data_IF_491016479672
#
_entry.id   IF_491016479672
#
_cell.length_a   1.000
_cell.length_b   1.000
_cell.length_c   1.000
_cell.angle_alpha   90.00
_cell.angle_beta   90.00
_cell.angle_gamma   90.00
#
_symmetry.space_group_name_H-M   'P 1'
#
loop_
_entity.id
_entity.type
_entity.pdbx_description
1 polymer ?
#
# COMPACT_ATOMS: atom_id res chain seq x y z
N UNK A 1 -49.39 15.33 12.87
CA UNK A 1 -48.05 14.08 12.42
C UNK A 1 -46.91 14.66 11.86
N UNK A 2 -45.52 15.23 12.16
CA UNK A 2 -44.76 15.33 11.28
C UNK A 2 -43.96 14.61 10.66
N UNK A 3 -44.27 14.71 9.58
CA UNK A 3 -43.77 13.31 8.50
C UNK A 3 -42.26 13.99 8.52
N UNK A 4 -41.27 13.49 9.14
CA UNK A 4 -40.01 13.59 8.84
C UNK A 4 -39.45 13.15 8.06
N UNK A 5 -39.65 13.66 6.16
CA UNK A 5 -38.96 13.46 5.52
C UNK A 5 -37.20 13.10 5.52
N UNK A 6 -36.93 12.21 6.22
CA UNK A 6 -35.66 11.73 5.95
C UNK A 6 -35.62 10.70 4.87
N UNK A 7 -34.86 11.43 3.57
CA UNK A 7 -34.25 10.66 2.59
C UNK A 7 -33.40 9.38 3.22
N UNK A 8 -33.92 8.60 2.70
CA UNK A 8 -32.79 7.55 3.06
C UNK A 8 -31.01 7.55 2.83
N UNK A 9 -30.92 7.10 3.57
CA UNK A 9 -29.22 6.93 3.20
C UNK A 9 -28.92 6.49 2.05
N UNK A 10 -28.06 7.29 1.34
CA UNK A 10 -27.04 7.29 -0.39
C UNK A 10 -26.76 5.85 -0.10
N UNK A 11 -26.03 5.61 1.06
CA UNK A 11 -25.09 4.50 1.64
C UNK A 11 -25.86 3.98 2.42
N UNK A 12 -26.06 2.62 2.42
CA UNK A 12 -26.43 1.18 3.46
C UNK A 12 -25.52 -0.05 3.15
N UNK A 13 -25.64 -0.45 4.54
CA UNK A 13 -24.47 -1.59 4.62
C UNK A 13 -25.52 -2.72 4.08
N UNK A 14 -25.18 -3.90 3.44
CA UNK A 14 -25.99 -5.21 3.24
C UNK A 14 -24.57 -6.18 3.43
N UNK A 15 -25.62 -7.14 4.27
CA UNK A 15 -24.58 -8.69 4.36
C UNK A 15 -24.05 -9.23 3.21
N UNK A 16 -23.08 -9.76 3.55
CA UNK A 16 -22.64 -10.62 2.09
C UNK A 16 -23.47 -11.67 2.05
N UNK A 17 -23.54 -12.34 0.45
CA UNK A 17 -24.51 -13.86 0.97
C UNK A 17 -23.26 -15.17 1.03
N UNK A 18 -24.09 -15.66 1.66
CA UNK A 18 -22.98 -17.23 1.71
C UNK A 18 -22.73 -17.83 0.77
N UNK A 19 -21.31 -17.99 0.40
CA UNK A 19 -21.27 -18.68 -0.46
C UNK A 19 -19.37 -20.09 0.29
N UNK A 20 -19.06 -20.54 -0.63
CA UNK A 20 -18.12 -21.89 -0.75
C UNK A 20 -17.01 -20.56 -0.33
N UNK A 21 -16.80 -19.60 -0.69
CA UNK A 21 -15.28 -18.76 -0.48
C UNK A 21 -15.52 -17.49 0.35
N UNK A 22 -16.32 -17.93 1.61
CA UNK A 22 -15.99 -16.80 2.89
C UNK A 22 -15.14 -16.22 3.38
N UNK A 23 -15.00 -14.81 2.38
CA UNK A 23 -13.80 -14.11 2.66
C UNK A 23 -14.33 -12.84 3.29
N UNK A 24 -13.44 -12.56 4.82
CA UNK A 24 -13.89 -11.39 5.62
C UNK A 24 -13.76 -10.37 4.97
N UNK A 25 -14.62 -9.15 5.13
CA UNK A 25 -15.24 -7.83 4.19
C UNK A 25 -14.00 -6.96 4.56
N UNK A 26 -13.30 -7.24 5.78
CA UNK A 26 -11.98 -6.65 6.39
C UNK A 26 -10.84 -7.73 6.67
N UNK A 27 -9.21 -7.40 6.89
CA UNK A 27 -8.10 -7.68 7.45
C UNK A 27 -7.29 -6.75 7.43
N UNK A 28 -6.48 -7.02 8.42
CA UNK A 28 -5.12 -6.41 8.51
C UNK A 28 -4.07 -7.28 9.27
N UNK A 29 -2.80 -6.93 8.96
CA UNK A 29 -1.83 -7.46 9.68
C UNK A 29 -0.58 -6.49 9.86
N UNK A 30 0.17 -7.03 10.57
CA UNK A 30 1.72 -6.32 10.62
C UNK A 30 2.65 -7.45 10.67
N UNK A 31 3.85 -6.89 10.79
CA UNK A 31 5.25 -7.67 10.56
C UNK A 31 5.97 -6.84 11.36
N UNK A 32 7.16 -7.42 11.75
CA UNK A 32 8.30 -6.61 12.35
C UNK A 32 9.71 -7.50 12.10
N UNK A 33 10.55 -6.20 11.15
CA UNK A 33 11.40 -6.42 10.08
C UNK A 33 12.88 -6.58 11.12
N UNK A 34 13.96 -6.95 10.79
CA UNK A 34 15.17 -6.30 10.78
C UNK A 34 15.26 -4.82 11.28
N UNK A 35 16.39 -4.56 11.80
CA UNK A 35 17.05 -3.21 11.94
C UNK A 35 15.68 -2.08 11.97
N UNK A 36 14.91 -2.48 12.69
CA UNK A 36 13.74 -1.43 13.47
C UNK A 36 12.38 -1.06 12.43
N UNK A 37 12.28 -2.17 10.97
CA UNK A 37 11.49 -1.69 10.34
C UNK A 37 10.23 -2.68 10.66
N UNK A 38 9.21 -1.96 10.56
CA UNK A 38 7.53 -2.17 10.97
C UNK A 38 6.87 -2.46 9.52
N UNK A 39 6.27 -2.92 9.15
CA UNK A 39 4.94 -3.75 8.16
C UNK A 39 3.83 -3.23 8.84
N UNK A 40 2.71 -2.54 8.12
CA UNK A 40 1.42 -2.55 8.41
C UNK A 40 0.35 -3.18 7.53
N UNK A 41 -0.37 -3.48 7.26
CA UNK A 41 -1.45 -4.24 5.79
C UNK A 41 -2.69 -3.79 6.89
N UNK A 42 -3.90 -3.19 5.68
CA UNK A 42 -4.98 -3.66 6.19
C UNK A 42 -5.45 -3.87 4.51
N UNK A 43 -6.78 -3.69 4.36
CA UNK A 43 -8.09 -4.20 3.53
C UNK A 43 -9.25 -4.29 3.77
N UNK A 44 -10.23 -3.33 3.40
CA UNK A 44 -11.50 -3.26 3.25
C UNK A 44 -12.47 -3.08 2.28
N UNK A 45 -13.47 -3.47 2.86
CA UNK A 45 -14.48 -3.59 1.68
C UNK A 45 -14.77 -1.77 1.10
N UNK A 46 -14.91 -1.77 -0.26
CA UNK A 46 -15.17 -0.52 -0.73
C UNK A 46 -16.92 -0.07 0.06
N UNK A 47 -17.26 1.16 -0.12
CA UNK A 47 -18.71 1.81 0.18
C UNK A 47 -19.43 0.59 -0.96
N UNK A 48 -19.17 1.11 -2.38
CA UNK A 48 -19.83 0.21 -3.37
C UNK A 48 -20.74 -1.17 -3.18
N UNK A 49 -19.54 -1.67 -2.57
CA UNK A 49 -19.58 -3.48 -2.16
C UNK A 49 -20.74 -3.52 -0.94
N UNK A 50 -20.59 -2.65 -0.18
CA UNK A 50 -21.01 -2.70 1.17
C UNK A 50 -22.47 -2.59 1.02
N UNK A 51 -23.14 -1.55 -0.07
CA UNK A 51 -24.01 -1.22 -0.44
C UNK A 51 -24.86 -2.29 -1.68
N UNK A 52 -24.10 -2.79 -2.24
CA UNK A 52 -24.67 -3.75 -3.02
C UNK A 52 -24.45 -5.38 -2.68
N UNK A 53 -23.89 -5.21 -1.07
CA UNK A 53 -24.03 -6.66 -0.88
C UNK A 53 -22.65 -7.70 -1.16
N UNK A 54 -22.00 -7.26 -2.16
CA UNK A 54 -20.99 -7.82 -2.59
C UNK A 54 -19.78 -8.15 -2.40
N UNK A 55 -18.46 -8.97 -2.49
CA UNK A 55 -17.34 -9.66 -1.51
C UNK A 55 -16.41 -7.82 -1.64
N UNK A 56 -15.11 -8.21 -0.74
CA UNK A 56 -13.91 -7.43 -1.12
C UNK A 56 -13.00 -8.46 -2.07
N UNK A 57 -12.83 -7.71 -3.23
CA UNK A 57 -12.25 -8.73 -4.35
C UNK A 57 -10.63 -7.94 -3.90
N UNK A 58 -10.20 -7.10 -3.60
CA UNK A 58 -8.84 -6.95 -3.01
C UNK A 58 -8.41 -7.75 -2.19
N UNK A 59 -7.12 -8.13 -2.19
CA UNK A 59 -6.12 -9.09 -1.37
C UNK A 59 -4.76 -8.24 -0.97
N UNK A 60 -4.05 -9.02 0.10
CA UNK A 60 -2.69 -8.49 0.23
C UNK A 60 -2.02 -9.58 1.26
N UNK A 61 -0.68 -9.83 0.93
CA UNK A 61 -0.02 -10.41 1.57
C UNK A 61 0.95 -9.69 2.19
N UNK A 62 1.70 -10.15 3.37
CA UNK A 62 2.76 -9.42 3.95
C UNK A 62 3.61 -10.33 4.80
N UNK A 63 4.97 -10.33 4.66
CA UNK A 63 6.18 -11.59 5.38
C UNK A 63 7.36 -11.10 5.67
N UNK A 64 8.32 -11.48 6.40
CA UNK A 64 9.38 -11.30 6.66
C UNK A 64 10.28 -12.63 5.89
N UNK A 65 11.18 -13.18 5.61
CA UNK A 65 12.44 -14.19 4.99
C UNK A 65 13.79 -13.63 5.32
N UNK A 66 14.18 -13.41 6.37
CA UNK A 66 15.31 -13.11 7.14
C UNK A 66 15.70 -11.63 7.01
N UNK A 67 16.26 -11.23 6.52
CA UNK A 67 16.23 -10.01 6.68
C UNK A 67 15.16 -9.00 5.49
N UNK A 68 14.59 -10.07 4.60
CA UNK A 68 13.70 -9.02 3.73
C UNK A 68 12.52 -8.78 4.53
N UNK A 69 12.44 -7.80 3.59
CA UNK A 69 10.22 -7.43 4.15
C UNK A 69 9.70 -8.02 2.92
N UNK A 70 8.59 -8.37 2.80
CA UNK A 70 7.79 -8.87 1.37
C UNK A 70 7.01 -8.33 1.53
N UNK A 71 6.00 -7.59 0.41
CA UNK A 71 5.00 -7.08 0.21
C UNK A 71 3.92 -7.83 -1.25
N UNK A 72 2.87 -8.54 -1.30
CA UNK A 72 1.90 -8.81 -2.43
C UNK A 72 0.76 -7.92 -1.90
N UNK A 73 0.27 -7.06 -2.98
CA UNK A 73 -1.27 -6.13 -3.11
C UNK A 73 -1.76 -6.73 -4.44
N UNK A 74 -3.24 -6.83 -4.39
CA UNK A 74 -3.77 -7.51 -5.80
C UNK A 74 -5.48 -6.88 -5.41
N UNK A 75 -5.54 -6.01 -6.54
CA UNK A 75 -7.13 -5.62 -6.68
C UNK A 75 -7.86 -7.33 -7.64
N UNK A 76 -8.84 -7.73 -7.38
CA UNK A 76 -9.42 -8.73 -8.11
C UNK A 76 -10.80 -7.84 -8.88
N UNK A 77 -10.79 -8.07 -10.55
CA UNK A 77 -11.42 -7.41 -11.05
C UNK A 77 -13.11 -8.17 -10.60
N UNK A 78 -13.93 -6.57 -9.93
CA UNK A 78 -14.77 -7.34 -9.55
C UNK A 78 -16.17 -7.73 -10.61
N UNK A 79 -15.78 -7.44 -11.86
CA UNK A 79 -16.89 -8.21 -13.08
C UNK A 79 -16.16 -9.46 -13.35
N UNK A 80 -15.53 -10.35 -12.97
CA UNK A 80 -15.11 -11.50 -12.97
C UNK A 80 -15.72 -12.74 -11.86
N UNK A 81 -15.83 -13.38 -11.97
CA UNK A 81 -16.72 -14.40 -11.07
C UNK A 81 -15.73 -14.94 -9.56
N UNK A 82 -14.78 -14.87 -10.40
CA UNK A 82 -13.60 -15.93 -8.95
C UNK A 82 -12.30 -14.36 -8.80
N UNK A 83 -12.30 -13.52 -9.06
CA UNK A 83 -11.35 -12.30 -8.95
C UNK A 83 -11.02 -12.09 -7.41
N UNK A 84 -11.63 -12.70 -6.67
CA UNK A 84 -11.20 -12.56 -5.03
C UNK A 84 -10.10 -13.79 -5.06
N UNK A 85 -10.67 -14.59 -5.35
CA UNK A 85 -10.14 -16.13 -4.86
C UNK A 85 -8.73 -15.98 -6.43
N UNK A 86 -8.93 -15.54 -7.49
CA UNK A 86 -7.89 -14.90 -8.33
C UNK A 86 -6.29 -14.14 -7.16
N UNK A 87 -6.97 -13.21 -6.78
CA UNK A 87 -6.28 -11.81 -5.69
C UNK A 87 -5.62 -12.79 -4.70
N UNK A 88 -6.42 -13.11 -4.22
CA UNK A 88 -5.89 -14.10 -2.77
C UNK A 88 -4.68 -15.54 -2.98
N UNK A 89 -5.50 -16.25 -3.95
CA UNK A 89 -3.97 -17.17 -4.65
C UNK A 89 -2.85 -16.55 -4.91
N UNK A 90 -2.99 -15.32 -6.35
CA UNK A 90 -2.11 -14.87 -6.30
C UNK A 90 -1.05 -13.95 -5.12
N UNK A 91 -1.02 -13.27 -4.22
CA UNK A 91 -0.84 -12.85 -3.46
C UNK A 91 -0.07 -14.05 -2.33
N UNK A 92 -0.89 -14.91 -1.66
CA UNK A 92 -0.23 -15.91 -1.34
C UNK A 92 0.81 -17.27 -2.16
N UNK A 93 0.38 -17.43 -3.17
CA UNK A 93 1.26 -18.03 -3.69
C UNK A 93 2.90 -17.26 -4.05
N UNK A 94 3.02 -15.83 -4.64
CA UNK A 94 4.17 -14.97 -4.65
C UNK A 94 4.63 -15.04 -3.35
N UNK A 95 4.05 -15.11 -2.17
CA UNK A 95 4.49 -14.61 -1.06
C UNK A 95 5.25 -15.63 -0.17
N UNK A 96 4.69 -16.93 -0.85
CA UNK A 96 5.18 -18.67 -0.10
C UNK A 96 6.43 -18.62 -1.29
N UNK A 97 6.34 -18.06 -2.30
CA UNK A 97 7.82 -18.50 -3.29
C UNK A 97 8.75 -17.41 -2.87
N UNK A 98 8.85 -15.87 -2.78
CA UNK A 98 9.28 -15.20 -2.28
C UNK A 98 9.55 -15.10 -0.67
N UNK A 99 9.16 -15.78 0.33
CA UNK A 99 10.03 -16.34 1.34
C UNK A 99 11.17 -17.22 1.27
N UNK A 100 10.69 -18.36 0.53
CA UNK A 100 11.42 -19.37 0.17
C UNK A 100 12.67 -19.03 -0.19
N UNK A 101 12.91 -18.42 -1.39
CA UNK A 101 13.78 -18.12 -2.21
C UNK A 101 14.78 -17.15 -1.48
N UNK A 102 14.02 -16.12 -0.69
CA UNK A 102 15.38 -15.06 -0.08
C UNK A 102 16.09 -15.03 1.25
N UNK A 103 15.25 -16.50 1.52
CA UNK A 103 15.71 -16.72 3.01
C UNK A 103 17.58 -17.10 3.16
N UNK A 104 18.30 -17.23 2.06
CA UNK A 104 18.95 -17.36 2.41
C UNK A 104 20.39 -16.60 0.69
N UNK A 105 19.01 -15.75 0.42
CA UNK A 105 19.29 -14.44 -0.28
C UNK A 105 20.22 -13.09 0.15
N UNK A 106 21.70 -12.55 -0.02
CA UNK A 106 22.03 -11.58 0.65
C UNK A 106 22.42 -10.62 -0.36
N UNK A 107 22.06 -9.53 0.18
CA UNK A 107 23.16 -8.28 -1.00
C UNK A 107 24.25 -8.15 -0.60
N UNK A 108 25.41 -8.32 -1.95
CA UNK A 108 26.74 -7.36 -1.73
C UNK A 108 26.99 -6.91 -0.97
N UNK A 109 27.76 -6.92 -0.62
CA UNK A 109 28.62 -5.21 0.45
C UNK A 109 29.21 -4.70 -0.83
N UNK A 110 29.15 -3.20 -1.10
CA UNK A 110 29.87 -2.49 -1.95
C UNK A 110 30.15 -1.70 -1.43
N UNK A 111 32.10 -1.10 -1.63
CA UNK A 111 32.53 0.20 -1.51
C UNK A 111 31.62 1.34 -1.88
N UNK A 112 31.19 0.89 -3.12
CA UNK A 112 30.11 2.72 -3.94
C UNK A 112 29.20 1.72 -4.60
N UNK A 113 28.41 2.55 -4.43
CA UNK A 113 26.57 2.31 -4.68
C UNK A 113 26.37 3.93 -5.99
N UNK A 114 26.02 3.46 -6.68
CA UNK A 114 25.56 4.47 -7.48
C UNK A 114 24.53 3.97 -8.73
N UNK A 115 24.43 4.82 -9.35
CA UNK A 115 23.20 4.45 -10.61
C UNK A 115 23.73 3.03 -11.47
N UNK A 116 25.01 2.96 -11.88
CA UNK A 116 25.56 1.94 -12.25
C UNK A 116 25.68 0.78 -11.82
N UNK A 117 25.42 0.58 -10.36
CA UNK A 117 25.13 -0.07 -9.61
C UNK A 117 23.39 -0.75 -10.20
N UNK A 118 22.55 0.01 -10.46
CA UNK A 118 21.10 -0.37 -11.21
C UNK A 118 20.97 -0.73 -12.61
N UNK A 119 22.17 -0.01 -13.01
CA UNK A 119 22.83 0.01 -14.82
C UNK A 119 21.77 -1.69 -15.46
N UNK A 120 20.95 -1.91 -16.08
CA UNK A 120 20.50 -3.02 -17.04
C UNK A 120 21.26 -3.23 -18.14
N UNK A 121 21.25 -4.13 -18.83
CA UNK A 121 21.56 -4.93 -19.97
C UNK A 121 20.52 -4.49 -20.91
N UNK A 122 20.91 -4.63 -22.04
CA UNK A 122 20.11 -4.71 -23.21
C UNK A 122 18.58 -5.62 -23.10
N UNK A 123 18.74 -6.73 -22.60
CA UNK A 123 18.03 -7.61 -21.84
C UNK A 123 17.29 -7.73 -20.34
N UNK A 124 16.79 -6.07 -20.40
CA UNK A 124 16.48 -5.71 -19.14
C UNK A 124 17.22 -6.40 -17.35
N UNK A 125 18.28 -7.11 -17.60
CA UNK A 125 19.20 -7.69 -16.64
C UNK A 125 19.89 -6.55 -15.99
N UNK A 126 19.70 -6.51 -14.41
CA UNK A 126 21.06 -5.63 -13.72
C UNK A 126 22.36 -6.31 -14.44
N UNK A 127 22.97 -5.55 -14.19
CA UNK A 127 24.54 -6.30 -14.21
C UNK A 127 25.07 -6.77 -13.21
N UNK A 128 24.80 -6.36 -11.76
CA UNK A 128 24.97 -6.73 -10.48
C UNK A 128 24.27 -7.56 -10.49
N UNK A 129 25.06 -8.93 -10.17
CA UNK A 129 24.26 -10.47 -10.01
C UNK A 129 23.41 -10.50 -9.21
N UNK A 130 24.16 -9.98 -7.50
CA UNK A 130 22.45 -10.17 -6.87
C UNK A 130 21.50 -9.47 -6.93
N UNK A 131 21.49 -8.51 -6.94
CA UNK A 131 20.52 -7.64 -8.00
C UNK A 131 19.56 -8.14 -9.00
N UNK A 132 20.18 -8.60 -9.97
CA UNK A 132 19.40 -9.33 -10.84
C UNK A 132 18.90 -10.67 -10.20
N UNK A 133 19.82 -11.46 -9.26
CA UNK A 133 19.22 -12.81 -8.95
C UNK A 133 17.85 -12.14 -8.16
N UNK A 134 17.90 -10.97 -7.24
CA UNK A 134 16.68 -10.69 -6.43
C UNK A 134 15.71 -10.62 -7.46
N UNK A 135 15.73 -9.63 -8.75
CA UNK A 135 15.00 -9.76 -9.79
C UNK A 135 13.78 -10.96 -10.68
N UNK A 136 15.13 -11.48 -10.48
CA UNK A 136 14.68 -13.08 -11.60
C UNK A 136 13.70 -13.79 -9.52
N UNK A 137 13.68 -13.68 -8.51
CA UNK A 137 13.25 -14.69 -7.63
C UNK A 137 11.65 -13.81 -7.48
N UNK A 138 11.66 -12.21 -7.74
CA UNK A 138 9.86 -11.24 -8.00
C UNK A 138 9.67 -11.61 -8.79
N UNK A 139 10.28 -12.00 -10.38
CA UNK A 139 9.57 -12.09 -11.43
C UNK A 139 8.90 -14.05 -11.54
N UNK A 140 9.73 -15.02 -10.81
CA UNK A 140 9.29 -16.27 -10.22
C UNK A 140 8.56 -16.07 -9.85
N UNK A 141 8.44 -15.23 -8.81
CA UNK A 141 7.09 -15.12 -7.80
C UNK A 141 5.62 -14.90 -8.26
N UNK A 142 5.73 -14.02 -9.70
CA UNK A 142 4.73 -13.51 -10.59
C UNK A 142 4.16 -14.67 -11.02
N UNK A 143 5.13 -15.63 -11.95
CA UNK A 143 4.93 -16.71 -13.07
C UNK A 143 4.27 -17.67 -11.60
N UNK A 144 5.00 -17.92 -10.00
CA UNK A 144 4.22 -19.02 -9.30
C UNK A 144 2.77 -18.50 -9.23
N UNK A 145 2.39 -16.95 -8.76
CA UNK A 145 0.93 -16.54 -8.55
C UNK A 145 0.02 -17.05 -9.55
N UNK A 146 0.60 -17.00 -11.22
CA UNK A 146 -0.09 -17.55 -12.17
C UNK A 146 -0.32 -19.42 -12.34
N UNK A 147 0.34 -19.74 -11.91
CA UNK A 147 0.65 -21.18 -12.79
C UNK A 147 -0.21 -21.66 -11.41
N UNK A 148 -0.36 -21.09 -10.17
CA UNK A 148 -1.36 -21.81 -8.98
C UNK A 148 -2.45 -21.48 -9.15
N UNK A 149 -3.37 -19.79 -9.96
CA UNK A 149 -4.28 -19.45 -10.14
C UNK A 149 -4.92 -20.52 -11.23
N UNK A 150 -3.59 -20.95 -12.30
CA UNK A 150 -4.08 -21.89 -13.35
C UNK A 150 -4.47 -23.45 -12.83
N UNK A 151 -3.72 -23.74 -11.13
CA UNK A 151 -4.07 -25.10 -10.84
C UNK A 151 -5.62 -25.13 -10.31
N UNK A 152 -5.94 -23.78 -9.73
CA UNK A 152 -6.97 -23.80 -8.83
C UNK A 152 -8.21 -23.45 -10.36
N UNK A 153 -7.86 -23.05 -11.00
CA UNK A 153 -8.69 -23.32 -12.12
C UNK A 153 -9.33 -24.16 -12.94
N UNK A 154 -8.13 -25.12 -13.17
CA UNK A 154 -8.24 -26.95 -13.34
C UNK A 154 -8.83 -27.80 -12.42
N UNK A 155 -8.52 -27.64 -11.27
CA UNK A 155 -9.18 -27.88 -10.13
C UNK A 155 -10.33 -27.89 -9.83
N UNK A 156 -11.41 -26.83 -10.20
CA UNK A 156 -12.73 -26.07 -10.23
C UNK A 156 -13.45 -26.71 -11.55
N UNK A 157 -12.31 -26.53 -12.74
CA UNK A 157 -13.06 -27.05 -14.36
C UNK A 157 -13.80 -28.35 -14.08
N UNK A 158 -12.95 -29.74 -13.13
CA UNK A 158 -13.09 -30.84 -13.15
C UNK A 158 -14.67 -30.61 -12.43
N UNK A 159 -15.11 -30.10 -12.02
CA UNK A 159 -16.50 -30.23 -11.55
C UNK A 159 -17.76 -29.83 -12.61
N UNK A 160 -18.55 -31.09 -12.92
CA UNK A 160 -19.93 -30.83 -13.66
C UNK A 160 -20.61 -29.81 -13.73
N UNK A 161 -20.67 -28.68 -13.15
CA UNK A 161 -21.24 -27.30 -12.76
C UNK A 161 -20.56 -26.32 -13.70
N UNK A 162 -19.51 -26.49 -14.11
CA UNK A 162 -18.52 -25.32 -14.22
C UNK A 162 -18.21 -25.33 -15.79
N UNK A 163 -18.94 -25.59 -16.77
CA UNK A 163 -18.35 -25.74 -18.22
C UNK A 163 -18.47 -24.59 -19.26
N UNK A 164 -18.29 -23.25 -18.16
CA UNK A 164 -18.06 -22.45 -19.32
C UNK A 164 -16.75 -20.88 -18.22
N UNK A 165 -15.94 -21.97 -17.82
CA UNK A 165 -15.47 -20.73 -17.26
C UNK A 165 -13.98 -20.65 -17.24
N UNK A 166 -13.17 -19.53 -17.74
CA UNK A 166 -11.61 -19.15 -18.18
C UNK A 166 -11.14 -18.80 -17.00
N UNK A 167 -9.33 -18.91 -17.17
CA UNK A 167 -8.64 -18.14 -16.23
C UNK A 167 -8.34 -17.06 -15.82
N UNK A 168 -9.17 -16.57 -16.99
CA UNK A 168 -9.52 -14.78 -16.80
C UNK A 168 -10.86 -14.67 -15.71
N UNK A 169 -11.64 -15.57 -15.37
CA UNK A 169 -12.25 -15.21 -14.05
C UNK A 169 -11.92 -15.31 -13.06
N UNK A 170 -10.48 -15.51 -12.67
CA UNK A 170 -9.56 -15.30 -11.80
C UNK A 170 -8.50 -13.45 -11.93
N UNK A 171 -9.27 -13.17 -12.64
CA UNK A 171 -8.30 -11.73 -13.14
C UNK A 171 -8.59 -10.85 -12.03
N UNK A 172 -7.00 -10.33 -12.08
CA UNK A 172 -6.64 -9.60 -10.56
C UNK A 172 -5.24 -9.28 -10.66
N UNK A 173 -5.06 -8.22 -10.60
CA UNK A 173 -3.43 -7.18 -10.41
C UNK A 173 -2.78 -8.09 -9.52
N UNK A 174 -1.35 -7.56 -10.11
CA UNK A 174 -0.16 -7.83 -8.85
C UNK A 174 0.55 -7.32 -8.57
N UNK A 175 1.19 -6.91 -7.46
CA UNK A 175 2.17 -5.59 -6.89
C UNK A 175 2.92 -6.17 -6.14
N UNK A 176 4.37 -6.73 -6.55
CA UNK A 176 5.14 -7.08 -5.64
C UNK A 176 6.33 -6.28 -4.72
N UNK A 177 6.49 -5.89 -4.00
CA UNK A 177 7.78 -5.39 -3.59
C UNK A 177 8.50 -6.20 -2.26
N UNK A 178 9.92 -6.51 -2.78
CA UNK A 178 11.01 -6.96 -1.84
C UNK A 178 11.62 -5.66 -0.97
N UNK A 179 12.11 -5.76 0.39
CA UNK A 179 12.68 -4.65 0.78
C UNK A 179 13.85 -5.35 1.93
N UNK A 180 14.87 -4.50 1.64
CA UNK A 180 16.09 -5.06 2.65
C UNK A 180 16.58 -3.65 2.99
N UNK A 181 17.52 -4.24 3.73
CA UNK A 181 18.94 -2.87 3.88
C UNK A 181 20.06 -2.92 3.72
N UNK A 182 21.32 -2.12 3.46
CA UNK A 182 22.25 -2.57 3.33
C UNK A 182 22.79 -1.33 3.81
N UNK A 183 24.16 -1.68 4.57
CA UNK A 183 25.44 -0.43 5.15
C UNK A 183 26.00 0.28 3.44
N UNK A 184 25.50 1.48 3.21
CA UNK A 184 26.81 2.14 2.62
C UNK A 184 27.60 3.29 3.53
N UNK A 185 28.64 3.72 3.54
CA UNK A 185 29.21 3.96 4.27
C UNK A 185 28.92 4.08 6.15
N UNK A 186 28.46 4.55 6.63
CA UNK A 186 28.14 4.52 7.99
C UNK A 186 26.74 4.86 8.35
N UNK A 187 25.81 4.91 6.70
CA UNK A 187 24.56 4.60 7.27
C UNK A 187 23.81 3.44 6.74
N UNK A 188 22.73 3.32 6.94
CA UNK A 188 22.06 2.29 6.53
C UNK A 188 20.92 2.63 5.23
N UNK A 189 20.93 2.18 4.19
CA UNK A 189 19.98 2.19 2.94
C UNK A 189 19.12 1.51 2.91
N UNK A 190 17.76 1.62 2.26
CA UNK A 190 16.82 0.98 1.96
C UNK A 190 17.18 0.04 0.35
N UNK A 191 16.89 -0.60 0.20
CA UNK A 191 16.88 -1.47 -1.08
C UNK A 191 15.84 -2.19 -1.43
N UNK A 192 14.87 -1.43 -2.20
CA UNK A 192 13.72 -2.17 -2.83
C UNK A 192 13.56 -2.42 -4.14
N UNK A 193 13.28 -3.47 -4.30
CA UNK A 193 12.61 -4.00 -5.89
C UNK A 193 10.73 -4.39 -5.77
N UNK A 194 10.75 -3.06 -6.62
CA UNK A 194 9.03 -3.70 -6.98
C UNK A 194 8.53 -3.85 -8.26
N UNK A 195 8.01 -5.06 -8.40
CA UNK A 195 7.29 -5.27 -9.80
C UNK A 195 5.76 -5.38 -9.99
N UNK A 196 4.80 -4.71 -10.71
CA UNK A 196 3.65 -4.42 -10.91
C UNK A 196 3.17 -4.94 -12.08
N UNK A 197 1.84 -5.53 -11.86
CA UNK A 197 1.44 -5.96 -13.22
C UNK A 197 -0.26 -5.38 -12.72
N UNK A 198 -0.76 -4.62 -13.64
CA UNK A 198 -2.16 -3.90 -13.38
C UNK A 198 -1.93 -2.45 -12.69
N UNK A 199 -2.94 -1.79 -12.39
CA UNK A 199 -3.15 -0.32 -12.01
C UNK A 199 -2.62 -0.78 -10.61
N UNK A 200 -2.92 0.56 -9.62
CA UNK A 200 -2.33 0.62 -8.28
C UNK A 200 -0.69 1.24 -8.01
N UNK A 201 -0.17 1.71 -6.80
CA UNK A 201 0.86 1.79 -6.93
C UNK A 201 1.77 2.05 -6.08
N UNK A 202 2.97 1.37 -5.88
CA UNK A 202 3.89 1.28 -4.85
C UNK A 202 4.72 2.49 -5.16
N UNK A 203 4.66 3.27 -4.11
CA UNK A 203 5.37 4.58 -3.64
C UNK A 203 6.54 4.40 -2.75
N UNK A 204 7.82 5.17 -2.67
CA UNK A 204 8.50 5.41 -1.52
C UNK A 204 9.11 6.97 -1.58
N UNK A 205 8.60 7.15 0.39
CA UNK A 205 8.97 8.12 0.53
C UNK A 205 10.01 8.20 1.06
N UNK A 206 11.15 9.41 0.62
CA UNK A 206 12.37 9.60 0.83
C UNK A 206 12.86 11.05 1.14
N UNK A 207 14.24 11.45 1.76
CA UNK A 207 14.10 12.53 2.20
C UNK A 207 16.10 13.00 1.69
N UNK A 208 16.13 13.86 0.93
CA UNK A 208 17.35 14.36 0.60
C UNK A 208 17.48 16.11 1.40
N UNK A 209 17.65 16.94 0.80
CA UNK A 209 17.50 18.08 0.76
C UNK A 209 15.74 18.67 0.86
N UNK A 210 15.17 17.83 0.27
CA UNK A 210 13.89 18.25 0.34
C UNK A 210 13.01 16.78 0.16
N UNK A 211 11.28 16.43 0.65
CA UNK A 211 10.61 15.85 0.36
C UNK A 211 10.84 14.91 -1.09
N UNK A 212 10.51 13.77 -1.48
CA UNK A 212 10.82 13.00 -2.59
C UNK A 212 9.71 11.82 -2.37
N UNK A 213 8.77 11.80 -3.45
CA UNK A 213 8.22 10.52 -3.76
C UNK A 213 9.01 10.06 -4.85
N UNK A 214 9.05 8.37 -4.88
CA UNK A 214 9.61 7.69 -6.00
C UNK A 214 8.17 7.02 -6.33
N UNK A 215 7.75 6.88 -7.34
CA UNK A 215 6.93 6.14 -7.88
C UNK A 215 8.11 4.73 -8.28
N UNK A 216 7.80 3.61 -7.91
CA UNK A 216 7.89 2.13 -8.45
C UNK A 216 7.36 1.65 -9.18
N UNK A 217 6.57 2.37 -10.19
CA UNK A 217 5.02 1.76 -10.41
C UNK A 217 5.46 2.59 -12.06
N UNK A 218 4.67 1.79 -12.70
CA UNK A 218 4.25 2.78 -14.44
C UNK A 218 2.87 3.31 -14.27
N UNK A 219 2.44 4.08 -13.61
CA UNK A 219 1.13 4.98 -13.87
C UNK A 219 0.45 4.59 -15.24
N UNK A 220 -0.14 3.94 -15.57
CA UNK A 220 -0.74 3.76 -16.28
C UNK A 220 -2.41 4.72 -16.78
N UNK A 221 -1.63 5.72 -17.87
CA UNK A 221 -2.17 7.16 -18.54
C UNK A 221 -2.56 8.25 -17.48
N UNK A 222 -2.37 9.39 -18.19
CA UNK A 222 -2.77 10.30 -17.33
C UNK A 222 -4.29 10.74 -16.92
N UNK A 223 -5.01 10.27 -16.26
CA UNK A 223 -5.82 10.03 -15.49
C UNK A 223 -7.36 9.83 -15.47
N UNK A 224 -7.25 8.72 -15.21
CA UNK A 224 -8.24 7.39 -15.43
C UNK A 224 -8.70 6.35 -16.87
N UNK A 225 -8.54 4.70 -16.41
CA UNK A 225 -9.33 3.97 -17.38
C UNK A 225 -8.43 4.11 -19.20
N UNK A 226 -7.23 3.11 -19.06
CA UNK A 226 -6.42 2.26 -19.96
C UNK A 226 -7.33 1.13 -19.15
N UNK A 227 -7.69 -0.27 -20.25
CA UNK A 227 -7.71 -1.66 -19.56
C UNK A 227 -6.84 -1.92 -18.63
N UNK A 228 -7.60 -2.36 -17.56
CA UNK A 228 -6.42 -2.92 -16.05
C UNK A 228 -6.00 -3.99 -17.01
N UNK A 229 -5.02 -4.16 -16.76
CA UNK A 229 -3.86 -5.18 -16.66
C UNK A 229 -3.74 -5.97 -16.17
N UNK A 230 -4.63 -7.84 -16.24
CA UNK A 230 -4.34 -9.02 -15.35
C UNK A 230 -3.45 -9.86 -15.52
N UNK A 231 -2.57 -10.50 -14.65
CA UNK A 231 -2.05 -11.67 -14.21
C UNK A 231 -2.17 -12.70 -15.52
N UNK A 232 -3.38 -12.84 -15.13
CA UNK A 232 -4.28 -13.97 -16.00
C UNK A 232 -4.76 -13.84 -17.90
N UNK A 233 -4.72 -12.51 -18.17
CA UNK A 233 -4.72 -11.87 -19.05
C UNK A 233 -3.89 -12.41 -20.31
N UNK A 234 -2.87 -12.73 -20.00
CA UNK A 234 -1.80 -13.19 -21.17
C UNK A 234 -0.73 -13.73 -20.63
N UNK A 235 0.06 -14.62 -20.83
CA UNK A 235 1.25 -15.11 -20.77
C UNK A 235 2.57 -14.13 -20.87
N UNK A 236 2.11 -13.58 -22.06
CA UNK A 236 3.01 -12.41 -22.50
C UNK A 236 3.39 -11.52 -21.00
N UNK A 237 2.42 -11.24 -20.39
CA UNK A 237 2.60 -10.34 -19.14
C UNK A 237 3.78 -10.79 -17.95
N UNK A 238 4.10 -12.35 -18.24
CA UNK A 238 5.10 -13.37 -17.48
C UNK A 238 6.07 -13.21 -17.69
N UNK A 239 6.21 -12.99 -19.20
CA UNK A 239 7.49 -12.84 -19.95
C UNK A 239 8.66 -11.68 -19.68
N UNK A 240 10.03 -12.19 -19.39
CA UNK A 240 11.18 -11.33 -18.54
C UNK A 240 11.07 -10.10 -19.48
N UNK A 241 11.41 -10.07 -20.53
CA UNK A 241 11.20 -8.41 -20.90
C UNK A 241 10.25 -7.61 -20.42
N UNK A 242 8.86 -8.10 -20.30
CA UNK A 242 8.07 -7.43 -20.13
C UNK A 242 7.99 -7.20 -18.50
N UNK A 243 8.17 -7.98 -17.83
CA UNK A 243 8.36 -7.58 -16.33
C UNK A 243 9.72 -7.34 -15.66
N UNK A 244 10.62 -7.05 -16.58
CA UNK A 244 12.40 -6.16 -16.21
C UNK A 244 11.39 -4.60 -16.31
N UNK A 245 10.29 -4.12 -17.87
CA UNK A 245 10.20 -2.69 -17.69
C UNK A 245 8.77 -2.76 -16.70
N UNK A 246 8.33 -3.65 -15.59
CA UNK A 246 8.04 -3.55 -14.84
C UNK A 246 7.99 -4.00 -13.38
N UNK A 247 9.44 -2.96 -13.64
CA UNK A 247 10.27 -3.69 -12.41
C UNK A 247 11.45 -2.33 -11.67
N UNK A 248 11.31 -2.26 -10.58
CA UNK A 248 11.57 -0.52 -10.34
C UNK A 248 12.57 -0.71 -8.98
N UNK A 249 13.56 -0.09 -9.16
CA UNK A 249 14.26 -0.77 -7.89
C UNK A 249 14.58 1.06 -7.25
N UNK A 250 14.76 0.75 -5.75
CA UNK A 250 14.97 2.04 -5.23
C UNK A 250 15.68 2.11 -4.08
N UNK A 251 16.68 2.73 -3.57
CA UNK A 251 17.90 2.38 -3.35
C UNK A 251 18.24 4.05 -2.79
N UNK A 252 18.37 4.34 -1.39
CA UNK A 252 18.25 5.57 -0.73
C UNK A 252 17.27 5.07 1.29
N UNK A 253 18.08 5.89 1.25
CA UNK A 253 17.48 6.02 3.17
C UNK A 253 16.05 6.39 3.14
N UNK A 254 14.76 6.26 3.74
CA UNK A 254 13.79 6.09 3.33
C UNK A 254 12.54 5.97 4.61
N UNK A 255 11.66 6.84 4.39
CA UNK A 255 10.78 7.35 5.39
C UNK A 255 9.34 6.48 5.23
N UNK A 256 9.39 5.65 4.41
CA UNK A 256 8.12 4.74 4.23
C UNK A 256 7.55 4.46 2.84
N UNK A 257 7.64 2.88 2.26
CA UNK A 257 7.48 2.51 1.18
C UNK A 257 5.80 2.23 1.29
N UNK A 258 5.10 2.52 0.07
CA UNK A 258 3.45 2.36 0.39
C UNK A 258 2.83 1.94 -0.85
N UNK A 259 2.42 0.46 -0.82
CA UNK A 259 1.91 -0.19 -1.63
C UNK A 259 0.56 -0.41 -1.88
N UNK A 260 -0.03 -0.08 -2.55
CA UNK A 260 -1.89 -0.13 -2.96
C UNK A 260 -2.26 -0.47 -3.77
N UNK A 261 -3.69 -0.65 -3.77
CA UNK A 261 -4.54 -0.79 -5.30
C UNK A 261 -5.16 0.47 -5.46
N UNK A 262 -5.72 0.71 -6.65
CA UNK A 262 -6.24 1.97 -7.51
C UNK A 262 -7.26 2.78 -6.57
N UNK A 263 -8.29 1.54 -5.81
CA UNK A 263 -9.15 2.35 -4.47
C UNK A 263 -8.33 3.33 -3.76
N UNK A 264 -7.47 3.40 -3.19
CA UNK A 264 -6.20 4.20 -2.63
C UNK A 264 -5.58 5.19 -3.19
N UNK A 265 -4.93 4.67 -4.55
CA UNK A 265 -4.25 5.50 -5.05
C UNK A 265 -4.97 6.48 -5.80
N UNK A 266 -5.86 6.66 -6.78
CA UNK A 266 -6.24 7.28 -7.20
C UNK A 266 -7.10 8.31 -6.53
N UNK A 267 -7.38 8.68 -4.81
CA UNK A 267 -7.35 9.93 -4.64
C UNK A 267 -6.51 10.89 -4.23
N UNK A 268 -5.43 10.00 -4.88
CA UNK A 268 -3.91 10.67 -4.67
C UNK A 268 -3.42 11.13 -6.19
N UNK A 269 -4.19 11.37 -7.33
CA UNK A 269 -3.31 12.03 -8.22
C UNK A 269 -3.23 13.38 -8.61
N UNK A 270 -2.16 14.03 -8.96
CA UNK A 270 -1.41 12.96 -9.52
C UNK A 270 -0.27 12.08 -8.23
N UNK A 271 0.54 10.91 -8.79
CA UNK A 271 1.12 10.49 -7.36
C UNK A 271 2.35 10.91 -6.95
N UNK A 272 3.16 12.05 -8.28
CA UNK A 272 4.03 12.50 -7.76
C UNK A 272 4.20 12.81 -5.82
N UNK A 273 2.84 13.92 -6.27
CA UNK A 273 2.75 14.92 -4.71
C UNK A 273 1.22 14.33 -4.52
N UNK A 274 0.70 13.61 -4.45
CA UNK A 274 -0.39 13.03 -3.79
C UNK A 274 0.07 11.64 -2.82
N UNK A 275 1.12 11.14 -3.23
CA UNK A 275 2.15 10.10 -1.93
C UNK A 275 2.82 11.18 -0.97
N UNK A 276 2.94 12.15 -1.17
CA UNK A 276 3.47 12.93 -0.11
C UNK A 276 2.18 13.44 0.90
N UNK A 277 1.21 13.94 0.37
CA UNK A 277 -0.13 14.13 0.61
C UNK A 277 -0.76 12.62 1.80
N UNK A 278 -0.71 11.83 1.03
CA UNK A 278 -0.89 10.18 1.71
C UNK A 278 -0.10 9.73 3.07
N UNK A 279 1.30 10.16 2.81
CA UNK A 279 2.36 9.86 4.34
C UNK A 279 1.63 11.24 5.09
N UNK A 280 1.44 12.50 4.74
CA UNK A 280 0.85 12.99 6.14
C UNK A 280 -0.36 12.59 6.86
N UNK A 281 -0.91 12.32 5.99
CA UNK A 281 -2.56 11.67 6.46
C UNK A 281 -2.47 10.69 7.11
N UNK A 282 -1.35 9.56 6.64
CA UNK A 282 -0.93 8.46 7.50
C UNK A 282 -0.22 8.96 8.98
N UNK A 283 0.87 9.81 8.81
CA UNK A 283 1.46 10.45 10.08
C UNK A 283 0.26 11.04 10.83
N UNK A 284 -0.63 11.96 10.43
CA UNK A 284 -1.55 12.64 11.05
C UNK A 284 -2.64 11.12 11.99
N UNK A 285 -2.99 10.79 11.48
CA UNK A 285 -3.78 9.78 11.85
C UNK A 285 -3.19 8.49 12.63
N UNK A 286 -1.81 8.60 13.16
CA UNK A 286 -1.31 7.69 13.95
C UNK A 286 -0.95 6.46 13.51
N UNK A 287 -1.25 5.92 11.50
CA UNK A 287 -0.69 4.85 11.04
C UNK A 287 1.04 4.69 11.54
N UNK A 288 1.42 5.39 10.94
CA UNK A 288 2.90 6.31 10.29
C UNK A 288 3.48 6.78 12.20
N UNK A 289 4.15 6.20 12.96
CA UNK A 289 4.97 7.18 14.26
C UNK A 289 5.59 8.02 13.61
N UNK A 290 6.01 8.51 14.09
CA UNK A 290 6.88 10.40 14.06
C UNK A 290 7.44 10.37 15.82
N UNK A 291 8.66 10.01 15.82
CA UNK A 291 9.60 10.39 16.66
C UNK A 291 9.84 11.88 16.05
N UNK A 292 10.21 12.68 17.37
CA UNK A 292 10.50 13.86 17.09
C UNK A 292 11.52 14.23 18.54
N UNK A 293 12.79 15.00 18.06
CA UNK A 293 13.95 15.62 18.97
C UNK A 293 13.08 17.29 19.18
N UNK A 294 12.39 17.52 18.35
CA UNK A 294 12.32 19.10 18.14
C UNK A 294 11.36 19.82 19.49
N UNK A 295 11.54 20.69 20.24
CA UNK A 295 10.59 21.27 20.99
C UNK A 295 10.37 22.31 20.27
N UNK A 296 9.11 22.36 19.82
CA UNK A 296 8.00 23.02 19.87
C UNK A 296 7.76 23.95 21.14
N UNK A 297 7.54 25.57 21.17
CA UNK A 297 7.14 26.18 22.49
C UNK A 297 5.76 25.20 22.64
N UNK A 298 5.70 25.49 24.22
CA UNK A 298 4.06 24.96 24.64
C UNK A 298 2.90 25.91 24.37
N UNK A 299 3.45 27.54 23.79
CA UNK A 299 2.24 28.27 23.09
C UNK A 299 1.84 27.92 21.70
N UNK A 300 2.73 27.10 20.81
CA UNK A 300 2.85 26.74 19.41
C UNK A 300 2.05 25.34 19.55
N UNK A 301 2.16 25.01 20.48
CA UNK A 301 1.56 23.39 20.36
C UNK A 301 0.40 24.14 21.40
N UNK A 302 0.11 24.84 22.12
CA UNK A 302 -1.62 25.47 22.40
C UNK A 302 -2.33 25.49 21.29
N UNK A 303 -1.75 27.12 20.62
CA UNK A 303 -2.55 27.43 19.76
C UNK A 303 -3.04 26.19 18.58
N UNK A 304 -1.87 25.45 18.36
CA UNK A 304 -2.27 24.45 17.14
C UNK A 304 -3.83 23.54 17.68
N UNK A 305 -3.60 23.01 18.81
CA UNK A 305 -4.53 22.14 19.65
C UNK A 305 -5.78 23.04 19.57
N UNK A 306 -5.69 23.97 19.89
CA UNK A 306 -6.86 25.12 20.03
C UNK A 306 -7.68 24.78 18.17
N UNK A 307 -7.31 24.68 17.31
CA UNK A 307 -7.49 24.72 15.91
C UNK A 307 -7.62 23.58 15.18
N UNK A 308 -7.49 22.06 16.03
CA UNK A 308 -7.59 20.71 15.73
C UNK A 308 -9.48 20.71 15.22
N UNK A 309 -10.23 21.08 15.27
CA UNK A 309 -11.67 21.08 15.12
C UNK A 309 -11.65 21.72 13.23
N UNK A 310 -10.63 22.37 12.69
CA UNK A 310 -10.43 22.79 12.08
C UNK A 310 -9.65 21.46 10.34
N UNK A 311 -9.04 20.46 11.30
CA UNK A 311 -8.51 20.07 10.32
C UNK A 311 -8.68 18.24 10.73
N UNK A 312 -9.53 18.48 11.24
CA UNK A 312 -10.27 16.40 12.03
C UNK A 312 -11.15 16.99 11.42
N UNK A 313 -12.10 16.01 10.58
CA UNK A 313 -12.93 16.05 9.61
C UNK A 313 -13.76 15.05 10.17
N UNK A 314 -15.29 15.15 10.59
CA UNK A 314 -15.81 13.30 10.79
C UNK A 314 -16.52 13.26 9.14
N UNK A 315 -16.25 11.60 8.78
CA UNK A 315 -16.31 10.80 7.67
C UNK A 315 -17.73 10.21 8.42
N UNK A 316 -18.22 9.85 7.53
CA UNK A 316 -19.46 8.89 7.69
C UNK A 316 -18.91 7.68 7.30
N UNK A 317 -18.66 6.37 7.90
CA UNK A 317 -18.18 4.96 7.76
C UNK A 317 -19.39 4.18 8.04
N UNK A 318 -19.37 3.16 6.97
CA UNK A 318 -20.92 2.92 6.83
C UNK A 318 -20.27 1.16 7.37
N UNK A 319 -21.38 1.00 8.80
CA UNK A 319 -21.16 -0.50 9.20
C UNK A 319 -22.48 -1.58 9.52
N UNK A 320 -22.19 -1.68 10.05
CA UNK A 320 -23.51 -3.12 9.78
C UNK A 320 -24.41 -2.50 11.06
N UNK A 321 -24.11 -1.95 11.38
CA UNK A 321 -25.06 -0.97 12.62
C UNK A 321 -25.37 0.36 11.88
N UNK A 322 -25.41 0.71 11.09
CA UNK A 322 -25.46 2.11 9.83
C UNK A 322 -24.32 2.90 10.31
N UNK A 323 -24.27 4.05 9.86
CA UNK A 323 -23.65 5.10 9.40
C UNK A 323 -23.25 5.24 10.93
N UNK A 324 -21.69 5.43 10.90
CA UNK A 324 -20.91 6.01 12.24
C UNK A 324 -19.88 6.81 11.78
N UNK A 325 -20.09 8.30 12.17
CA UNK A 325 -19.26 8.84 12.52
C UNK A 325 -18.07 9.06 12.71
N UNK A 326 -17.22 9.11 12.12
CA UNK A 326 -15.35 8.19 12.80
C UNK A 326 -14.59 9.68 11.99
N UNK A 327 -13.60 10.24 13.48
CA UNK A 327 -12.70 11.44 13.07
C UNK A 327 -11.39 11.07 12.50
N UNK A 328 -11.29 11.84 11.36
CA UNK A 328 -10.25 11.63 10.16
C UNK A 328 -9.43 13.08 10.09
N UNK A 329 -8.25 13.15 10.51
CA UNK A 329 -7.21 14.21 9.86
C UNK A 329 -7.05 14.05 8.92
N UNK A 330 -6.86 15.96 8.45
CA UNK A 330 -6.53 15.88 6.65
C UNK A 330 -5.40 16.75 7.02
N UNK A 331 -4.06 16.28 6.38
CA UNK A 331 -2.79 16.73 6.80
C UNK A 331 -3.24 18.47 5.75
N UNK A 332 -3.91 18.17 4.43
CA UNK A 332 -4.36 19.53 3.45
C UNK A 332 -4.86 20.20 4.56
N UNK A 333 -5.90 20.35 5.86
CA UNK A 333 -6.74 21.25 5.75
C UNK A 333 -5.72 21.61 7.20
N UNK A 334 -4.46 20.75 7.71
CA UNK A 334 -3.84 20.80 8.61
C UNK A 334 -2.10 22.28 7.76
N UNK A 335 -2.10 21.52 7.12
CA UNK A 335 -1.09 22.85 6.33
C UNK A 335 -1.68 23.67 6.00
N UNK A 336 -2.58 24.11 5.35
CA UNK A 336 -3.89 25.38 5.99
C UNK A 336 -4.10 26.11 6.82
N UNK A 337 -3.96 25.75 8.11
CA UNK A 337 -4.18 26.08 9.22
C UNK A 337 -2.61 26.88 9.64
N UNK A 338 -1.70 25.98 9.39
CA UNK A 338 -0.24 26.82 9.31
C UNK A 338 0.67 27.70 8.62
N UNK A 339 -0.07 27.52 7.52
CA UNK A 339 0.04 28.15 6.32
C UNK A 339 1.72 27.98 5.74
N UNK A 340 1.48 26.29 5.52
CA UNK A 340 3.04 25.63 4.49
C UNK A 340 2.15 24.64 3.59
N UNK A 341 3.19 24.54 2.73
CA UNK A 341 3.17 23.56 2.01
C UNK A 341 2.70 22.14 2.60
N UNK A 342 2.37 21.47 1.83
CA UNK A 342 2.71 19.71 2.53
C UNK A 342 4.36 19.66 2.19
N UNK A 343 4.66 19.56 1.53
CA UNK A 343 6.23 19.17 1.35
C UNK A 343 6.90 19.36 2.19
N UNK A 344 6.64 21.66 2.38
CA UNK A 344 7.74 21.65 3.36
C UNK A 344 6.97 21.51 5.04
N UNK A 345 5.91 21.17 5.17
CA UNK A 345 5.40 20.44 6.47
C UNK A 345 5.66 18.81 6.64
N UNK A 346 5.89 17.84 5.72
CA UNK A 346 6.43 17.18 5.91
C UNK A 346 8.24 16.76 6.28
N UNK A 347 8.39 17.97 5.97
CA UNK A 347 10.12 18.30 6.36
C UNK A 347 10.57 18.84 7.89
N UNK A 348 9.24 19.39 8.03
CA UNK A 348 9.12 19.71 9.72
C UNK A 348 8.42 18.65 10.81
N UNK A 349 9.28 17.34 11.12
CA UNK A 349 9.05 16.12 12.03
C UNK A 349 8.06 16.44 13.37
N UNK A 350 8.75 18.24 13.89
CA UNK A 350 8.05 18.23 14.98
C UNK A 350 6.50 19.37 14.78
N UNK A 351 6.28 20.18 13.76
CA UNK A 351 5.11 20.45 13.49
C UNK A 351 4.22 19.26 12.92
N UNK A 352 4.57 18.83 11.99
CA UNK A 352 4.11 17.34 11.40
C UNK A 352 3.18 16.43 12.89
N UNK A 353 4.61 16.31 14.08
CA UNK A 353 4.04 15.85 15.25
C UNK A 353 2.71 16.32 15.86
N UNK A 354 2.83 17.93 15.44
CA UNK A 354 2.27 18.81 16.48
C UNK A 354 0.63 18.27 16.28
N UNK A 355 0.45 18.26 14.95
CA UNK A 355 -0.92 18.25 14.40
C UNK A 355 -1.54 16.95 14.93
N UNK A 356 -0.69 15.63 15.51
CA UNK A 356 -1.37 14.66 15.79
C UNK A 356 -2.65 14.93 17.07
N UNK A 357 -3.73 14.50 16.91
CA UNK A 357 -4.64 14.73 18.05
C UNK A 357 -4.31 13.72 19.14
N UNK A 358 -4.46 14.51 20.70
CA UNK A 358 -4.50 13.89 21.73
C UNK A 358 -5.07 12.41 21.94
N UNK A 359 -6.40 12.33 21.41
CA UNK A 359 -6.87 11.23 21.31
C UNK A 359 -6.33 9.67 20.34
N UNK A 360 -6.08 10.16 19.18
CA UNK A 360 -4.68 9.39 18.37
C UNK A 360 -3.31 9.22 19.43
N UNK A 361 -3.10 10.17 19.31
CA UNK A 361 -1.22 9.65 20.44
C UNK A 361 -1.55 9.35 21.80
N UNK A 362 -2.58 9.13 22.80
CA UNK A 362 -3.37 8.43 23.85
C UNK A 362 -3.68 7.33 23.47
N UNK A 363 -4.43 6.74 22.44
CA UNK A 363 -4.81 5.39 21.90
C UNK A 363 -4.06 4.38 22.41
N UNK A 364 -5.06 3.31 22.66
CA UNK A 364 -4.03 1.77 23.07
C UNK A 364 -3.97 1.30 21.63
N UNK A 365 -4.53 2.21 20.63
CA UNK A 365 -4.71 1.19 19.63
C UNK A 365 -3.45 0.88 18.83
N UNK A 366 -3.34 -0.13 18.13
CA UNK A 366 -1.92 -0.48 16.66
C UNK A 366 -2.27 0.14 15.64
N UNK A 367 -1.06 0.56 15.16
CA UNK A 367 -1.04 1.38 13.86
C UNK A 367 -1.41 0.29 12.44
N UNK A 368 -2.06 -0.53 12.56
CA UNK A 368 -2.73 -1.50 11.73
C UNK A 368 -3.76 -1.89 11.74
N UNK A 369 -4.82 -1.16 13.24
CA UNK A 369 -6.24 -0.47 13.53
C UNK A 369 -6.42 0.41 13.10
N UNK A 370 -5.45 1.60 13.30
CA UNK A 370 -5.55 2.83 12.39
C UNK A 370 -5.85 3.12 11.18
N UNK A 371 -5.10 2.74 10.39
CA UNK A 371 -5.01 1.47 8.79
C UNK A 371 -5.98 1.40 8.57
N UNK A 372 -6.56 0.43 9.13
CA UNK A 372 -8.26 -0.52 8.71
C UNK A 372 -8.79 0.87 8.95
N UNK A 373 -9.02 1.21 10.40
CA UNK A 373 -10.37 2.31 10.21
C UNK A 373 -10.06 3.45 9.41
N UNK A 374 -9.13 4.03 9.09
CA UNK A 374 -8.81 5.24 8.15
C UNK A 374 -9.42 4.68 6.25
N UNK A 375 -8.95 3.64 6.12
CA UNK A 375 -9.19 3.24 4.45
C UNK A 375 -10.56 2.79 4.87
N UNK A 376 -11.44 2.52 6.15
CA UNK A 376 -12.74 2.17 6.34
C UNK A 376 -13.54 3.58 6.23
N UNK A 377 -12.79 4.20 6.52
CA UNK A 377 -13.43 5.47 6.40
C UNK A 377 -13.66 7.08 5.31
N UNK A 378 -11.81 7.11 5.24
CA UNK A 378 -11.11 8.22 4.39
C UNK A 378 -11.66 7.57 2.74
N UNK A 379 -12.64 8.40 2.13
CA UNK A 379 -12.73 8.37 0.62
C UNK A 379 -13.01 9.60 -0.14
N UNK A 380 -12.16 9.87 -0.58
CA UNK A 380 -12.05 11.06 -2.05
C UNK A 380 -12.47 10.58 -3.41
N UNK A 381 -13.37 11.70 -4.17
CA UNK A 381 -13.52 11.77 -5.62
C UNK A 381 -14.01 10.40 -5.87
N UNK A 382 -15.23 9.75 -5.20
CA UNK A 382 -15.91 8.46 -5.73
C UNK A 382 -15.15 7.64 -5.85
N UNK A 383 -14.10 7.71 -5.23
CA UNK A 383 -13.46 5.97 -5.33
C UNK A 383 -14.04 5.02 -3.53
N UNK A 384 -15.35 4.61 -5.02
CA UNK A 384 -16.21 3.71 -3.92
C UNK A 384 -15.52 1.94 -3.83
N UNK A 385 -14.66 1.51 -4.15
CA UNK A 385 -13.86 0.21 -4.19
C UNK A 385 -13.27 -0.02 -3.30
N UNK A 386 -12.97 -1.26 -3.21
CA UNK A 386 -12.17 -1.85 -2.15
C UNK A 386 -10.79 -1.44 -1.99
N UNK A 387 -10.23 -1.42 -1.23
CA UNK A 387 -9.40 -0.26 -0.56
C UNK A 387 -8.19 -0.91 0.16
N UNK A 388 -7.41 -1.02 -0.50
CA UNK A 388 -6.00 -2.44 0.52
C UNK A 388 -4.72 -1.14 -0.14
N UNK A 389 -4.09 -1.07 1.40
CA UNK A 389 -2.77 -0.39 1.42
C UNK A 389 -1.35 -1.22 2.52
N UNK A 390 -0.77 -1.29 1.88
CA UNK A 390 0.37 -1.73 3.08
C UNK A 390 1.26 -0.46 2.67
N UNK A 391 2.24 -0.71 4.06
CA UNK A 391 3.02 0.55 4.45
C UNK A 391 4.22 -0.06 5.53
N UNK A 392 5.39 -0.33 4.89
CA UNK A 392 6.50 -0.63 5.82
C UNK A 392 7.06 1.14 6.14
N UNK A 393 7.50 1.22 7.08
CA UNK A 393 8.27 2.32 7.59
C UNK A 393 9.17 1.74 8.55
N UNK A 394 10.61 2.61 9.50
CA UNK A 394 10.78 2.48 10.51
C UNK A 394 10.75 2.84 11.76
N UNK A 395 10.70 1.89 12.77
CA UNK A 395 10.80 2.68 14.14
C UNK A 395 11.52 3.44 15.30
N UNK A 396 12.28 2.93 14.61
CA UNK A 396 13.45 4.23 15.44
C UNK A 396 13.55 5.55 15.20
N UNK A 397 14.89 6.36 15.87
CA UNK A 397 15.42 7.48 15.89
C UNK A 397 16.01 7.80 14.28
N UNK A 398 17.18 6.52 14.06
CA UNK A 398 17.58 6.45 12.61
C UNK A 398 16.62 7.04 11.81
N UNK A 399 15.32 6.73 11.66
CA UNK A 399 14.43 7.12 10.53
C UNK A 399 14.17 8.67 10.24
N UNK A 400 15.12 9.43 11.17
CA UNK A 400 14.93 11.03 10.91
C UNK A 400 15.77 12.15 11.47
N UNK A 401 16.58 10.91 12.03
CA UNK A 401 18.53 11.74 11.63
C UNK A 401 18.90 12.28 10.69
N UNK A 402 18.61 12.95 10.34
CA UNK A 402 19.15 14.04 8.87
C UNK A 402 21.12 13.54 9.14
N UNK A 403 21.87 12.84 8.80
CA UNK A 403 22.96 13.36 8.56
C UNK A 403 22.87 13.90 7.15
N UNK A 404 23.32 15.22 7.22
CA UNK A 404 23.51 15.76 6.51
C UNK A 404 25.30 14.93 5.40
N UNK A 405 25.01 14.88 4.57
CA UNK A 405 25.96 14.07 3.70
C UNK A 405 26.87 14.86 2.68
#
# INVERSE_FOLDING_TARGET
>A
MNYSTTSPPLWTWKPIPPGEDNQLPCAKKSETLANGFKIVAARVRGKKHKHEGTHCEDWFEIARSGDWGIIAVADGAGSKRFSKVGARIACQAAVNYLVKLLQTHQIVSREKWSTDTFARNKNGQFNEQDIELTQKIVHEALQAAYHTIEKAYYARSSEKSIRQTSVSDFATTLLLAVHTTVKYKTAPYNLILACQVGDGISAAIYKQNKPFTCVLGKVENEGFCGETEFITSSTRKLQRDYLSAKTFAFFSPMQALMVMTDGVSDDYYPPDKGMLHLFGDLVLNGIIPVATSETLSADKIKALKQRKNAYVIAEERITEKGLHPTPICSVSEYAKIINLSIEELITAPGLLAAGIPPEIKNSNSTPENHLQTWLDTYNIRGSFDDRTLVVLFGTGVQTLVWQDS
#
